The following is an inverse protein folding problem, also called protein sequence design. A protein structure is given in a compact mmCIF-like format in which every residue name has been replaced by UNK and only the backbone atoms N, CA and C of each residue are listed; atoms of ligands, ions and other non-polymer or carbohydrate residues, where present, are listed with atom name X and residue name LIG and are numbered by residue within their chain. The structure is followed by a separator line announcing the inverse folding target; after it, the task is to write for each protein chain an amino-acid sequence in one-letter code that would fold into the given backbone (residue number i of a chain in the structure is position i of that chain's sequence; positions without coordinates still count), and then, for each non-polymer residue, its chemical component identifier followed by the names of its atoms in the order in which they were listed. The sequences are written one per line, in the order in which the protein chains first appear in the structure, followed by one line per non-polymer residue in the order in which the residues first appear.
data_IF_835050201463
#
_entry.id   IF_835050201463
#
_cell.length_a   1.000
_cell.length_b   1.000
_cell.length_c   1.000
_cell.angle_alpha   90.00
_cell.angle_beta   90.00
_cell.angle_gamma   90.00
#
_symmetry.space_group_name_H-M   'P 1'
#
loop_
_entity.id
_entity.type
_entity.pdbx_description
1 polymer ?
#
# COMPACT_ATOMS: atom_id res chain seq x y z
N UNK A 1 5.67 -21.07 2.66
CA UNK A 1 3.88 -21.56 2.80
C UNK A 1 3.87 -20.92 4.06
N UNK A 2 2.58 -20.15 3.66
CA UNK A 2 1.96 -18.94 5.11
C UNK A 2 1.02 -19.65 6.10
N UNK A 3 1.30 -20.18 7.32
CA UNK A 3 0.33 -20.63 8.18
C UNK A 3 -0.97 -20.42 8.03
N UNK A 4 -1.99 -20.96 8.14
CA UNK A 4 -3.26 -21.19 8.29
C UNK A 4 -3.81 -19.59 9.08
N UNK A 5 -3.13 -19.95 10.42
CA UNK A 5 -2.98 -18.97 11.38
C UNK A 5 -2.05 -18.12 11.31
N UNK A 6 -2.15 -16.80 10.11
CA UNK A 6 -1.07 -15.99 9.96
C UNK A 6 -1.95 -14.68 10.45
N UNK A 7 -1.41 -13.46 11.20
CA UNK A 7 -2.33 -12.57 11.57
C UNK A 7 -2.32 -12.03 10.03
N UNK A 8 -3.19 -10.85 9.81
CA UNK A 8 -3.82 -9.90 8.72
C UNK A 8 -3.49 -8.83 8.85
N UNK A 9 -2.77 -8.46 10.32
CA UNK A 9 -2.10 -6.96 10.45
C UNK A 9 -0.70 -6.75 9.30
N UNK A 10 -1.31 -5.41 9.05
CA UNK A 10 0.07 -5.05 9.01
C UNK A 10 1.33 -5.03 9.56
N UNK A 11 2.61 -5.36 9.05
CA UNK A 11 3.86 -5.70 9.78
C UNK A 11 4.22 -4.39 10.18
N UNK A 12 4.42 -4.54 11.34
CA UNK A 12 5.42 -3.52 12.07
C UNK A 12 5.79 -2.46 11.59
N UNK A 13 5.55 -1.12 11.90
CA UNK A 13 6.22 0.15 11.23
C UNK A 13 7.73 0.07 11.35
N UNK A 14 8.47 0.28 10.04
CA UNK A 14 10.03 0.53 10.12
C UNK A 14 10.80 1.74 11.14
N UNK A 15 11.80 1.86 10.73
CA UNK A 15 12.60 3.15 11.52
C UNK A 15 11.56 3.99 11.49
N UNK A 16 10.65 4.60 10.57
CA UNK A 16 10.07 6.09 10.71
C UNK A 16 8.60 6.07 10.71
N UNK A 17 8.18 4.77 11.22
CA UNK A 17 7.05 4.64 11.93
C UNK A 17 5.80 4.55 10.37
N UNK A 18 6.70 4.07 9.08
CA UNK A 18 5.54 3.22 8.40
C UNK A 18 5.72 2.14 7.84
N UNK A 19 4.50 1.46 7.53
CA UNK A 19 4.56 -0.06 7.29
C UNK A 19 5.09 0.24 5.63
N UNK A 20 6.33 -0.90 5.24
CA UNK A 20 6.55 -0.98 3.61
C UNK A 20 6.64 -2.10 3.36
N UNK A 21 5.75 -2.10 2.21
CA UNK A 21 5.35 -3.72 1.76
C UNK A 21 6.15 -3.76 0.18
N UNK A 22 6.37 -5.14 -0.37
CA UNK A 22 6.83 -5.09 -1.48
C UNK A 22 5.68 -5.04 -2.62
N UNK A 23 5.18 -4.21 -3.49
CA UNK A 23 4.25 -4.44 -4.59
C UNK A 23 4.24 -5.16 -5.44
N UNK A 24 5.23 -5.98 -5.75
CA UNK A 24 5.71 -6.88 -6.72
C UNK A 24 4.80 -8.43 -6.53
N UNK A 25 3.96 -8.28 -5.33
CA UNK A 25 2.90 -9.31 -5.79
C UNK A 25 1.81 -8.87 -4.51
N UNK A 26 0.69 -8.04 -5.02
CA UNK A 26 -0.72 -7.93 -4.37
C UNK A 26 -1.65 -9.04 -3.92
N UNK A 27 -2.34 -9.33 -2.96
CA UNK A 27 -3.34 -10.40 -3.23
C UNK A 27 -4.29 -9.42 -2.48
N UNK A 28 -5.67 -8.97 -3.11
CA UNK A 28 -6.58 -8.29 -2.85
C UNK A 28 -7.89 -8.87 -2.40
N UNK A 29 -8.09 -9.67 -1.62
CA UNK A 29 -9.71 -9.46 -1.67
C UNK A 29 -10.60 -8.53 -1.49
N UNK A 30 -11.61 -8.53 -2.76
CA UNK A 30 -12.49 -7.69 -3.58
C UNK A 30 -13.98 -7.51 -2.13
N UNK A 31 -13.12 -6.57 -0.65
CA UNK A 31 -13.87 -6.26 0.68
C UNK A 31 -14.02 -4.76 -0.18
N UNK A 32 -14.83 -4.45 1.05
CA UNK A 32 -15.07 -2.35 0.97
C UNK A 32 -13.45 -1.87 1.49
N UNK A 33 -12.64 -2.06 2.51
CA UNK A 33 -11.35 -2.08 2.37
C UNK A 33 -10.32 -1.90 1.51
N UNK A 34 -10.27 -2.97 0.84
CA UNK A 34 -9.56 -3.27 -0.78
C UNK A 34 -10.02 -2.20 -1.47
N UNK A 35 -11.03 -1.84 -1.60
CA UNK A 35 -11.24 -1.17 -3.00
C UNK A 35 -10.97 0.35 -2.47
N UNK A 36 -11.53 0.86 -0.77
CA UNK A 36 -10.60 1.78 -0.69
C UNK A 36 -9.33 1.92 -0.71
N UNK A 37 -8.52 1.14 -0.25
CA UNK A 37 -7.27 1.01 -0.65
C UNK A 37 -6.69 1.41 -1.80
N UNK A 38 -7.53 0.54 -2.92
CA UNK A 38 -7.43 1.01 -4.68
C UNK A 38 -7.46 1.92 -5.02
N UNK A 39 -8.75 2.51 -4.36
CA UNK A 39 -9.25 3.90 -4.87
C UNK A 39 -8.07 5.14 -4.23
N UNK A 40 -7.03 4.75 -3.23
CA UNK A 40 -6.29 6.46 -2.79
C UNK A 40 -5.06 5.72 -3.54
N UNK A 41 -5.15 4.42 -3.55
CA UNK A 41 -3.65 4.29 -4.69
C UNK A 41 -3.97 4.87 -6.05
N UNK A 42 -4.69 4.91 -7.00
CA UNK A 42 -5.11 5.61 -8.09
C UNK A 42 -4.85 7.06 -7.76
N UNK A 43 -5.06 8.01 -7.13
CA UNK A 43 -5.03 9.14 -6.27
C UNK A 43 -3.52 9.26 -5.74
N UNK A 44 -2.86 8.50 -5.20
CA UNK A 44 -1.66 8.72 -4.98
C UNK A 44 -0.64 8.37 -6.45
N UNK A 45 -0.66 7.98 -6.97
CA UNK A 45 -0.08 7.57 -8.33
C UNK A 45 -0.57 8.98 -9.26
N UNK A 46 -2.05 9.38 -8.82
CA UNK A 46 -2.21 10.57 -9.85
C UNK A 46 -1.59 11.84 -9.70
N UNK A 47 -1.32 12.08 -7.87
CA UNK A 47 -1.12 13.47 -7.44
C UNK A 47 0.65 13.51 -7.74
N UNK A 48 1.14 12.78 -7.84
CA UNK A 48 2.88 12.50 -7.66
C UNK A 48 3.24 14.16 -8.49
N UNK A 49 4.21 14.68 -7.34
CA UNK A 49 4.35 16.24 -8.02
C UNK A 49 5.44 16.41 -9.18
N UNK A 50 4.98 15.92 -10.03
CA UNK A 50 6.02 15.80 -11.49
C UNK A 50 7.31 15.50 -11.29
N UNK A 51 7.43 14.19 -11.83
CA UNK A 51 9.11 14.12 -12.82
C UNK A 51 8.96 13.09 -13.54
N UNK A 52 9.17 13.16 -14.73
CA UNK A 52 9.64 12.03 -15.62
C UNK A 52 10.85 11.79 -16.05
N UNK A 53 11.77 12.36 -15.08
CA UNK A 53 13.23 11.73 -14.70
C UNK A 53 12.92 10.75 -13.41
N UNK A 54 11.72 11.00 -12.51
CA UNK A 54 11.74 10.07 -11.48
C UNK A 54 10.24 9.28 -11.40
N UNK A 55 10.28 8.50 -12.20
CA UNK A 55 9.27 7.21 -12.19
C UNK A 55 9.10 6.56 -10.72
N UNK A 56 8.26 7.50 -10.04
CA UNK A 56 8.16 6.98 -8.57
C UNK A 56 7.36 5.93 -8.49
N UNK A 57 7.82 4.61 -8.20
CA UNK A 57 7.45 3.16 -8.65
C UNK A 57 6.17 2.94 -8.18
N UNK A 58 5.01 2.50 -8.44
CA UNK A 58 4.02 1.77 -8.12
C UNK A 58 3.56 1.31 -6.34
N UNK A 59 5.02 1.23 -5.84
CA UNK A 59 5.45 0.32 -4.61
C UNK A 59 5.34 1.56 -3.18
N UNK A 60 6.10 2.62 -3.43
CA UNK A 60 6.19 4.14 -2.56
C UNK A 60 4.49 4.30 -2.74
N UNK A 61 3.50 4.58 -3.84
CA UNK A 61 2.41 5.17 -4.31
C UNK A 61 1.20 4.14 -3.16
N UNK A 62 1.88 2.66 -3.52
CA UNK A 62 0.74 1.74 -2.58
C UNK A 62 1.04 2.10 -1.18
N UNK A 63 2.44 1.82 -0.56
CA UNK A 63 2.50 1.92 0.46
C UNK A 63 1.91 3.49 1.42
N UNK A 64 1.73 4.42 0.44
CA UNK A 64 1.27 5.15 1.15
C UNK A 64 -0.27 5.40 1.30
N UNK A 65 -0.89 4.69 0.09
CA UNK A 65 -2.56 4.35 0.60
C UNK A 65 -2.39 3.58 1.33
N UNK A 66 -1.86 2.87 2.09
CA UNK A 66 -2.02 1.87 2.68
C UNK A 66 -1.81 2.05 3.98
N UNK A 67 -1.46 3.54 4.34
CA UNK A 67 -1.00 4.03 5.13
C UNK A 67 -2.05 4.88 6.09
N UNK A 68 -2.43 5.67 4.87
CA UNK A 68 -3.64 6.59 4.90
C UNK A 68 -4.91 5.66 5.33
N UNK A 69 -4.82 4.49 4.77
CA UNK A 69 -6.51 3.79 4.93
C UNK A 69 -6.62 2.80 6.30
N UNK A 70 -5.08 2.34 6.65
CA UNK A 70 -4.79 1.83 7.80
C UNK A 70 -5.74 2.04 8.94
N UNK A 71 -6.55 2.66 9.21
CA UNK A 71 -7.48 3.11 10.21
C UNK A 71 -8.93 3.17 10.33
N UNK A 72 -9.30 2.89 8.50
CA UNK A 72 -10.85 3.20 8.21
C UNK A 72 -11.69 1.86 7.78
#
# INVERSE_FOLDING_TARGET
VKPLDHPHTLPAPGKKGRTYICSCMIFLRPTIGAKKVMKKWIEELQIQPWTSKKKTNDQPAFNWALNKTAGE
#
